data_IF_914020813526
#
_entry.id   IF_914020813526
#
_cell.length_a   1.000
_cell.length_b   1.000
_cell.length_c   1.000
_cell.angle_alpha   90.00
_cell.angle_beta   90.00
_cell.angle_gamma   90.00
#
_symmetry.space_group_name_H-M   'P 1'
#
loop_
_entity.id
_entity.type
_entity.pdbx_description
1 polymer ?
#
# COMPACT_ATOMS: atom_id res chain seq x y z
N UNK A 1 16.92 -10.66 -15.64
CA UNK A 1 15.96 -10.79 -14.75
C UNK A 1 16.61 -12.31 -13.76
N UNK A 2 17.14 -13.44 -14.13
CA UNK A 2 17.85 -14.21 -12.89
C UNK A 2 18.54 -13.37 -11.77
N UNK A 3 19.21 -12.58 -11.62
CA UNK A 3 19.92 -11.92 -11.09
C UNK A 3 19.26 -11.04 -9.99
N UNK A 4 18.23 -10.70 -10.66
CA UNK A 4 16.86 -9.69 -9.79
C UNK A 4 16.70 -10.76 -8.95
N UNK A 5 16.15 -11.90 -9.35
CA UNK A 5 15.32 -12.96 -8.90
C UNK A 5 16.43 -13.44 -7.84
N UNK A 6 17.82 -14.09 -7.67
CA UNK A 6 18.81 -14.69 -6.47
C UNK A 6 18.16 -12.82 -5.82
N UNK A 7 18.22 -12.05 -6.04
CA UNK A 7 18.46 -11.01 -4.91
C UNK A 7 17.29 -10.97 -3.96
N UNK A 8 16.24 -11.16 -4.41
CA UNK A 8 14.98 -11.19 -4.60
C UNK A 8 14.80 -12.39 -3.38
N UNK A 9 14.87 -13.21 -3.88
CA UNK A 9 14.87 -14.24 -2.87
C UNK A 9 15.95 -13.99 -1.73
N UNK A 10 17.35 -13.57 -1.63
CA UNK A 10 18.20 -13.81 -0.88
C UNK A 10 17.43 -12.67 -0.05
N UNK A 11 16.92 -11.44 -0.38
CA UNK A 11 16.49 -10.51 0.60
C UNK A 11 15.48 -10.83 1.33
N UNK A 12 14.43 -11.59 0.66
CA UNK A 12 12.94 -11.77 1.25
C UNK A 12 13.26 -13.65 1.97
N UNK A 13 14.51 -14.10 2.02
CA UNK A 13 14.25 -15.78 2.85
C UNK A 13 14.35 -15.66 4.39
N UNK A 14 14.58 -14.29 4.83
CA UNK A 14 14.35 -13.88 6.42
C UNK A 14 13.09 -13.38 6.51
N UNK A 15 12.37 -13.19 5.91
CA UNK A 15 11.00 -12.66 5.73
C UNK A 15 10.18 -11.22 6.36
N UNK A 16 11.60 -10.38 6.55
CA UNK A 16 10.97 -9.05 6.54
C UNK A 16 11.00 -8.18 6.23
N UNK A 17 11.89 -7.94 5.18
CA UNK A 17 12.09 -7.04 4.41
C UNK A 17 10.99 -6.59 3.04
N UNK A 18 10.64 -5.21 3.10
CA UNK A 18 9.74 -4.42 1.81
C UNK A 18 10.73 -4.18 0.84
N UNK A 19 10.60 -5.51 -0.04
CA UNK A 19 11.29 -5.39 -1.08
C UNK A 19 9.96 -5.63 -2.36
N UNK A 20 10.67 -4.08 -3.36
CA UNK A 20 9.67 -4.02 -4.67
C UNK A 20 10.14 -4.76 -5.69
N UNK A 21 9.10 -5.38 -6.13
CA UNK A 21 9.52 -5.80 -7.53
C UNK A 21 9.55 -5.02 -8.81
N UNK A 22 10.32 -5.09 -10.28
CA UNK A 22 10.88 -4.16 -11.20
C UNK A 22 9.48 -3.47 -11.97
N UNK A 23 8.24 -4.13 -11.52
CA UNK A 23 6.86 -4.08 -12.89
C UNK A 23 7.22 -3.98 -13.88
N UNK A 24 6.49 -3.26 -14.81
CA UNK A 24 6.59 -3.54 -15.97
C UNK A 24 7.68 -2.67 -16.95
N UNK A 25 8.24 -2.75 -18.46
CA UNK A 25 9.36 -2.14 -18.88
C UNK A 25 9.20 -0.37 -18.82
N UNK A 26 8.23 -0.12 -18.36
CA UNK A 26 8.35 1.51 -17.86
C UNK A 26 8.44 1.91 -17.14
N UNK A 27 8.55 1.13 -16.07
CA UNK A 27 9.57 1.26 -14.77
C UNK A 27 11.24 0.99 -14.70
N UNK A 28 11.06 0.14 -15.73
CA UNK A 28 13.35 0.08 -15.49
C UNK A 28 13.65 1.29 -15.22
N UNK A 29 13.69 2.37 -16.31
CA UNK A 29 14.07 3.56 -15.96
C UNK A 29 14.43 3.87 -14.27
N UNK A 30 13.14 3.84 -14.03
CA UNK A 30 13.19 4.41 -12.03
C UNK A 30 14.20 3.04 -11.46
N UNK A 31 15.08 1.97 -12.04
CA UNK A 31 15.77 0.94 -11.17
C UNK A 31 17.13 1.33 -11.39
N UNK A 32 17.76 1.34 -10.02
CA UNK A 32 19.36 1.17 -9.79
C UNK A 32 20.01 0.01 -9.41
N UNK A 33 20.87 -0.72 -10.13
CA UNK A 33 21.47 -2.06 -9.80
C UNK A 33 23.03 -1.78 -9.58
N UNK A 34 23.30 -1.89 -7.88
CA UNK A 34 24.69 -2.59 -7.65
C UNK A 34 25.51 -3.58 -8.01
N UNK A 35 26.52 -3.94 -8.86
CA UNK A 35 27.04 -5.39 -9.25
C UNK A 35 28.41 -5.35 -8.46
N UNK A 36 28.67 -6.42 -7.99
CA UNK A 36 30.41 -6.61 -7.49
C UNK A 36 30.77 -8.21 -7.63
N UNK A 37 31.54 -8.19 -8.82
CA UNK A 37 32.08 -9.49 -9.18
C UNK A 37 31.09 -10.42 -9.89
N UNK A 38 30.09 -9.65 -10.62
CA UNK A 38 29.35 -10.37 -11.89
C UNK A 38 27.91 -10.84 -10.81
N UNK A 39 27.78 -10.78 -9.57
CA UNK A 39 26.76 -10.47 -8.52
C UNK A 39 25.92 -9.25 -8.01
N UNK A 40 24.60 -9.43 -8.57
CA UNK A 40 24.15 -7.93 -7.63
C UNK A 40 23.60 -7.90 -6.21
N UNK A 41 24.36 -7.10 -5.68
CA UNK A 41 24.53 -6.39 -4.02
C UNK A 41 23.44 -5.79 -3.72
N UNK A 42 23.17 -5.02 -4.67
CA UNK A 42 22.04 -4.02 -4.69
C UNK A 42 21.35 -3.55 -5.58
N UNK A 43 19.78 -3.42 -5.30
CA UNK A 43 18.86 -2.92 -5.90
C UNK A 43 18.04 -1.68 -5.12
N UNK A 44 18.21 -0.33 -6.25
CA UNK A 44 17.11 0.55 -5.39
C UNK A 44 15.83 1.24 -6.78
N UNK A 45 14.77 1.68 -6.41
CA UNK A 45 13.92 1.78 -7.20
C UNK A 45 13.11 2.85 -6.68
N UNK A 46 12.53 4.15 -7.50
CA UNK A 46 11.90 5.04 -7.13
C UNK A 46 10.39 5.26 -7.69
N UNK A 47 9.43 5.47 -7.44
CA UNK A 47 8.08 5.53 -8.42
C UNK A 47 7.28 6.21 -7.14
N UNK A 48 6.88 7.29 -8.58
CA UNK A 48 5.51 7.72 -8.41
C UNK A 48 4.36 6.54 -7.35
N UNK A 49 3.95 7.31 -6.52
CA UNK A 49 2.49 6.57 -5.38
C UNK A 49 1.06 7.02 -5.73
N UNK A 50 1.74 8.18 -5.32
CA UNK A 50 0.36 9.33 -5.19
C UNK A 50 0.58 10.43 -5.62
N UNK A 51 -0.30 10.87 -6.97
CA UNK A 51 -0.52 12.07 -7.37
C UNK A 51 -1.63 13.02 -6.97
N UNK A 52 -1.64 14.12 -6.24
CA UNK A 52 -2.70 14.76 -5.80
C UNK A 52 -3.54 14.96 -6.76
N UNK A 53 -4.98 14.45 -6.54
CA UNK A 53 -5.83 15.56 -7.99
C UNK A 53 -6.17 16.77 -8.01
N UNK A 54 -6.41 17.64 -9.15
CA UNK A 54 -6.98 18.89 -9.03
C UNK A 54 -7.83 19.28 -8.30
N UNK A 55 -7.41 20.33 -7.72
CA UNK A 55 -8.73 21.48 -6.70
C UNK A 55 -8.78 20.34 -5.27
N UNK A 56 -7.38 19.75 -4.74
CA UNK A 56 -7.43 19.11 -3.25
C UNK A 56 -7.19 20.36 -2.69
N UNK A 57 -6.72 20.08 -1.36
CA UNK A 57 -6.43 20.93 -0.01
C UNK A 57 -4.95 21.26 -0.80
N UNK A 58 -4.30 22.63 -0.53
CA UNK A 58 -2.81 22.59 -0.85
C UNK A 58 -1.91 22.03 0.23
N UNK A 59 -2.49 21.48 1.41
CA UNK A 59 -1.62 20.71 2.26
C UNK A 59 -1.32 19.83 2.13
N UNK A 60 -2.12 18.81 0.65
CA UNK A 60 -1.82 17.72 0.02
C UNK A 60 -0.47 17.49 -0.34
N UNK A 61 0.23 16.41 -0.71
CA UNK A 61 1.86 16.55 -0.95
C UNK A 61 1.13 15.26 -2.40
N UNK A 62 1.90 15.16 -3.24
CA UNK A 62 2.55 13.79 -4.13
C UNK A 62 3.37 13.30 -3.46
N UNK A 63 3.40 12.31 -3.31
CA UNK A 63 3.94 11.23 -2.66
C UNK A 63 4.90 10.16 -4.05
N UNK A 64 6.15 10.16 -3.66
CA UNK A 64 7.16 9.16 -4.28
C UNK A 64 8.15 8.38 -3.29
N UNK A 65 7.69 7.44 -3.44
CA UNK A 65 8.66 6.59 -2.79
C UNK A 65 10.01 6.01 -2.97
N UNK A 66 10.74 5.40 -2.49
CA UNK A 66 12.32 4.96 -2.98
C UNK A 66 11.88 3.77 -2.35
N UNK A 67 12.55 2.55 -2.74
CA UNK A 67 12.84 1.14 -2.40
C UNK A 67 14.39 0.90 -2.44
N UNK A 68 15.00 1.01 -1.62
CA UNK A 68 16.75 0.49 -1.41
C UNK A 68 17.15 -0.72 -0.61
N UNK A 69 17.46 -1.67 -1.34
CA UNK A 69 17.88 -2.80 -0.71
C UNK A 69 19.44 -3.49 -1.08
N UNK A 70 20.06 -3.97 0.07
CA UNK A 70 21.12 -4.48 -0.44
C UNK A 70 21.06 -6.26 0.10
N UNK A 71 21.85 -6.56 -0.38
CA UNK A 71 21.98 -8.55 0.00
C UNK A 71 22.33 -8.74 1.64
N UNK A 72 21.34 -9.76 2.16
CA UNK A 72 21.68 -9.88 3.69
C UNK A 72 23.26 -9.66 4.21
N UNK A 73 24.05 -9.92 3.43
CA UNK A 73 25.35 -9.89 3.81
C UNK A 73 26.16 -8.46 3.88
N UNK A 74 25.26 -7.52 3.54
CA UNK A 74 25.73 -5.92 3.26
C UNK A 74 24.47 -5.58 3.46
N UNK A 75 23.67 -5.86 4.17
CA UNK A 75 22.68 -4.87 4.88
C UNK A 75 23.06 -3.40 6.10
N UNK A 76 24.63 -3.91 6.53
CA UNK A 76 25.06 -2.77 7.29
C UNK A 76 26.14 -1.95 6.68
N UNK A 77 26.47 -2.21 5.30
CA UNK A 77 27.24 -1.36 3.99
C UNK A 77 26.51 -0.13 3.84
N UNK A 78 26.90 0.72 4.17
CA UNK A 78 26.61 2.26 4.58
C UNK A 78 27.27 3.09 3.14
N UNK A 79 28.54 2.54 2.92
CA UNK A 79 29.25 2.90 1.88
C UNK A 79 28.42 1.96 0.66
N UNK A 80 27.75 1.13 0.53
CA UNK A 80 27.08 0.86 -1.15
C UNK A 80 25.48 1.75 -0.65
N UNK A 81 24.87 1.57 0.06
CA UNK A 81 23.85 2.58 0.38
C UNK A 81 24.02 4.20 -0.38
N UNK A 82 25.55 4.63 0.28
CA UNK A 82 25.81 5.68 -0.61
C UNK A 82 25.77 5.70 -2.13
N UNK A 83 26.74 4.97 -2.53
CA UNK A 83 26.77 4.58 -3.87
C UNK A 83 25.50 4.50 -4.65
N UNK A 84 24.20 4.10 -3.98
CA UNK A 84 23.06 4.27 -4.84
C UNK A 84 22.06 5.05 -4.88
N UNK A 85 22.22 5.67 -3.57
CA UNK A 85 21.17 6.72 -3.18
C UNK A 85 21.27 7.96 -4.34
N UNK A 86 21.94 8.43 -4.69
CA UNK A 86 22.21 9.36 -5.63
C UNK A 86 21.57 9.37 -7.13
N UNK A 87 21.47 8.33 -7.00
CA UNK A 87 21.09 8.11 -8.82
C UNK A 87 19.13 8.18 -8.42
N UNK A 88 19.05 7.57 -6.75
CA UNK A 88 17.71 7.24 -6.56
C UNK A 88 16.87 8.53 -6.49
N UNK A 89 17.69 9.43 -5.72
CA UNK A 89 17.24 10.43 -5.62
C UNK A 89 17.48 11.45 -6.82
N UNK A 90 18.23 11.70 -7.80
CA UNK A 90 18.14 11.91 -9.06
C UNK A 90 17.58 12.16 -9.67
N UNK A 91 16.63 10.55 -10.01
CA UNK A 91 15.70 9.98 -10.86
C UNK A 91 14.46 10.45 -9.95
N UNK A 92 14.31 11.11 -8.76
CA UNK A 92 13.25 11.39 -8.10
C UNK A 92 12.45 13.15 -8.53
N UNK A 93 13.91 13.65 -8.69
CA UNK A 93 13.76 14.74 -9.43
C UNK A 93 13.57 15.13 -10.67
N UNK A 94 14.32 14.23 -11.53
CA UNK A 94 13.50 14.24 -12.99
C UNK A 94 12.07 13.22 -13.02
N UNK A 95 11.48 12.92 -12.43
CA UNK A 95 9.87 12.36 -12.56
C UNK A 95 9.18 13.34 -11.47
N UNK A 96 9.55 14.47 -10.61
CA UNK A 96 9.03 15.52 -9.92
C UNK A 96 8.82 16.90 -11.20
N UNK A 97 9.81 16.37 -12.00
CA UNK A 97 9.28 17.83 -13.00
C UNK A 97 8.36 17.08 -14.05
N UNK A 98 8.14 15.87 -13.95
CA UNK A 98 6.39 15.67 -14.56
C UNK A 98 5.32 15.78 -14.24
N UNK A 99 5.29 16.24 -13.08
CA UNK A 99 3.82 16.95 -12.35
C UNK A 99 3.85 18.22 -12.28
N UNK A 100 2.90 18.49 -12.26
CA UNK A 100 2.48 19.65 -11.83
C UNK A 100 3.11 20.51 -10.57
N UNK A 101 3.30 21.62 -10.34
CA UNK A 101 4.12 22.18 -9.30
C UNK A 101 2.87 22.78 -8.39
N UNK A 102 1.48 22.88 -8.67
CA UNK A 102 0.25 23.05 -7.94
C UNK A 102 0.51 22.35 -6.47
N UNK A 103 1.11 21.48 -6.53
CA UNK A 103 1.40 20.67 -5.09
C UNK A 103 2.94 20.19 -4.83
N UNK A 104 3.11 20.30 -3.27
CA UNK A 104 4.84 20.21 -2.55
C UNK A 104 4.62 18.47 -3.23
N UNK A 105 5.74 18.11 -3.42
CA UNK A 105 6.20 16.85 -3.25
C UNK A 105 7.11 16.15 -2.53
N UNK A 106 6.59 15.20 -1.67
CA UNK A 106 7.71 14.28 -0.86
C UNK A 106 8.43 13.05 -1.24
N UNK A 107 9.80 12.94 -1.06
CA UNK A 107 10.46 11.64 -1.32
C UNK A 107 10.42 10.66 0.52
N UNK A 108 9.82 9.90 -0.25
CA UNK A 108 9.54 8.74 1.45
C UNK A 108 10.18 7.22 1.46
N UNK A 109 10.69 6.73 2.12
CA UNK A 109 10.90 5.58 2.39
C UNK A 109 9.95 4.44 3.20
N UNK A 110 9.96 3.53 2.83
CA UNK A 110 9.68 2.44 3.87
C UNK A 110 10.28 1.11 4.31
N UNK A 111 10.86 0.87 5.31
CA UNK A 111 11.62 -0.19 5.76
C UNK A 111 10.93 -1.28 6.72
N UNK A 112 10.76 -2.53 6.98
CA UNK A 112 10.46 -3.05 8.33
C UNK A 112 10.78 -2.04 9.59
N UNK A 113 10.79 -2.55 10.13
CA UNK A 113 11.30 -1.32 11.68
C UNK A 113 12.58 -2.66 12.26
N UNK A 114 12.73 -3.83 11.79
CA UNK A 114 13.49 -4.67 12.34
C UNK A 114 15.20 -4.25 10.74
N UNK A 115 14.95 -3.57 9.99
CA UNK A 115 15.91 -3.27 9.02
C UNK A 115 16.62 -1.79 9.84
N UNK A 116 17.30 -2.26 10.99
CA UNK A 116 17.51 -1.17 11.23
C UNK A 116 18.61 0.13 10.88
N UNK A 117 20.00 -0.77 9.93
CA UNK A 117 20.68 0.05 9.59
C UNK A 117 19.90 0.94 8.17
N UNK A 118 19.35 0.17 7.33
CA UNK A 118 18.49 0.82 6.15
C UNK A 118 17.93 1.91 6.77
N UNK A 119 16.84 2.01 8.23
CA UNK A 119 16.22 3.12 9.00
C UNK A 119 17.44 3.96 9.14
N UNK A 120 18.51 3.94 9.80
CA UNK A 120 19.28 4.76 10.29
C UNK A 120 20.17 5.65 9.08
N UNK A 121 20.10 5.06 7.85
CA UNK A 121 20.71 5.54 7.10
C UNK A 121 20.07 6.46 6.70
N UNK A 122 18.80 6.27 6.46
CA UNK A 122 17.59 7.73 5.97
C UNK A 122 17.56 8.77 6.94
N UNK A 123 17.92 8.17 8.14
CA UNK A 123 17.89 9.32 9.45
C UNK A 123 18.65 10.05 9.32
N UNK A 124 20.25 9.32 8.97
CA UNK A 124 21.29 10.33 8.48
C UNK A 124 21.28 11.24 7.26
N UNK A 125 20.69 10.86 6.39
CA UNK A 125 19.79 11.30 5.01
C UNK A 125 19.11 12.59 5.37
N UNK A 126 18.50 12.93 6.59
CA UNK A 126 17.49 13.96 6.87
C UNK A 126 16.27 13.18 7.00
N UNK A 127 15.77 12.01 6.40
CA UNK A 127 14.50 12.08 6.41
C UNK A 127 13.95 11.91 7.68
N UNK A 128 12.28 12.60 8.23
CA UNK A 128 12.32 12.82 9.17
C UNK A 128 10.96 11.59 9.05
N UNK A 129 10.59 10.92 10.87
CA UNK A 129 9.38 10.23 11.25
C UNK A 129 8.32 10.42 10.12
N UNK A 130 7.43 9.66 8.97
CA UNK A 130 6.31 10.29 8.90
C UNK A 130 5.11 9.44 9.38
N UNK A 131 5.48 7.90 9.43
CA UNK A 131 4.21 7.06 9.75
C UNK A 131 4.96 5.81 10.08
N UNK A 132 4.03 4.93 10.44
CA UNK A 132 3.96 3.59 11.04
C UNK A 132 2.90 2.87 10.50
N UNK A 133 3.48 1.82 9.60
CA UNK A 133 1.93 1.00 9.36
C UNK A 133 2.42 -0.96 9.84
N UNK A 134 1.08 -1.20 10.35
CA UNK A 134 1.66 -2.99 10.76
C UNK A 134 0.55 -3.11 9.20
N UNK A 135 1.42 -4.58 8.54
CA UNK A 135 1.25 -5.44 7.49
C UNK A 135 0.45 -6.21 8.59
N UNK A 136 -0.94 -6.55 8.69
CA UNK A 136 -1.84 -7.59 9.50
C UNK A 136 -1.99 -8.92 8.17
N UNK A 137 -2.19 -9.97 8.90
CA UNK A 137 -2.53 -11.07 8.13
C UNK A 137 -3.68 -12.29 8.46
N UNK A 138 -4.57 -12.43 7.83
CA UNK A 138 -5.24 -13.35 8.02
C UNK A 138 -5.44 -14.52 7.73
N UNK A 139 -5.31 -15.80 8.18
CA UNK A 139 -5.21 -17.13 7.52
C UNK A 139 -6.72 -17.87 7.19
N UNK A 140 -6.88 -17.81 6.10
CA UNK A 140 -8.47 -17.65 5.28
C UNK A 140 -8.44 -19.42 5.71
N UNK A 141 -8.06 -19.95 5.78
CA UNK A 141 -8.51 -21.84 6.12
C UNK A 141 -8.93 -22.00 7.67
N UNK A 142 -9.17 -21.04 8.19
CA UNK A 142 -9.53 -20.52 9.57
C UNK A 142 -11.11 -20.41 10.08
N UNK A 143 -11.73 -20.82 10.63
CA UNK A 143 -13.08 -20.04 10.60
C UNK A 143 -13.22 -18.65 10.61
N UNK A 144 -14.34 -18.30 9.14
CA UNK A 144 -14.57 -16.96 9.68
C UNK A 144 -15.97 -16.44 9.96
N UNK A 145 -15.94 -15.59 10.80
CA UNK A 145 -17.55 -15.74 11.39
C UNK A 145 -18.42 -15.02 10.32
N UNK A 146 -19.73 -15.71 10.66
CA UNK A 146 -21.18 -15.30 10.41
C UNK A 146 -21.80 -14.38 10.69
N UNK A 147 -21.61 -13.29 10.38
CA UNK A 147 -22.41 -12.09 10.36
C UNK A 147 -23.83 -12.23 9.50
N UNK A 148 -24.78 -10.98 10.06
CA UNK A 148 -26.09 -11.07 9.31
C UNK A 148 -26.27 -9.17 9.28
N UNK A 149 -26.18 -8.63 8.12
CA UNK A 149 -26.84 -7.14 7.85
C UNK A 149 -27.94 -6.90 8.97
N UNK A 150 -27.88 -5.94 9.03
CA UNK A 150 -29.26 -5.21 9.54
C UNK A 150 -30.04 -4.78 8.54
N UNK A 151 -31.42 -5.04 8.92
CA UNK A 151 -32.36 -4.68 7.97
C UNK A 151 -32.45 -3.00 7.77
N UNK A 152 -32.88 -2.94 6.23
CA UNK A 152 -32.91 -1.35 5.85
C UNK A 152 -31.16 -1.08 5.28
N UNK A 153 -30.20 -1.68 5.15
CA UNK A 153 -29.53 -2.25 4.21
C UNK A 153 -28.83 -3.08 3.27
N UNK A 154 -28.25 -2.89 2.16
CA UNK A 154 -28.16 -3.59 1.15
C UNK A 154 -26.46 -3.77 0.80
N UNK A 155 -26.26 -5.09 1.00
CA UNK A 155 -24.78 -5.84 0.46
C UNK A 155 -24.46 -5.58 -1.25
N UNK A 156 -23.93 -5.39 -1.92
CA UNK A 156 -23.64 -5.62 -3.40
C UNK A 156 -21.65 -5.57 -3.47
N UNK A 157 -21.77 -6.66 -4.31
CA UNK A 157 -20.25 -6.79 -4.77
C UNK A 157 -20.44 -5.49 -6.05
N UNK A 158 -19.29 -4.75 -6.08
CA UNK A 158 -19.69 -3.31 -7.34
C UNK A 158 -18.40 -3.18 -8.24
N UNK A 159 -18.42 -3.25 -9.27
CA UNK A 159 -17.33 -3.55 -10.12
C UNK A 159 -17.12 -2.18 -10.59
N UNK A 160 -18.07 -1.22 -10.67
CA UNK A 160 -17.60 0.43 -11.34
C UNK A 160 -17.47 -0.02 -12.17
N UNK A 161 -17.80 -0.27 -13.70
CA UNK A 161 -18.53 -0.50 -14.99
C UNK A 161 -18.52 1.05 -15.63
N UNK A 162 -18.70 1.64 -14.92
CA UNK A 162 -18.66 3.23 -15.81
C UNK A 162 -18.09 3.98 -15.17
N UNK A 163 -17.48 5.14 -15.85
CA UNK A 163 -16.72 5.77 -15.07
C UNK A 163 -17.67 7.01 -14.47
N UNK A 164 -19.27 6.91 -14.09
CA UNK A 164 -19.72 7.84 -13.09
C UNK A 164 -19.87 6.76 -11.57
N UNK A 165 -19.93 5.54 -11.61
CA UNK A 165 -19.51 4.63 -10.66
C UNK A 165 -18.39 5.08 -9.78
N UNK A 166 -17.25 4.93 -10.58
CA UNK A 166 -15.69 5.64 -10.50
C UNK A 166 -15.62 6.73 -9.63
N UNK A 167 -16.67 7.55 -10.45
CA UNK A 167 -16.55 9.04 -9.91
C UNK A 167 -17.27 8.78 -8.07
N UNK A 168 -18.78 8.29 -8.58
CA UNK A 168 -19.40 8.09 -7.16
C UNK A 168 -18.34 7.15 -6.36
N UNK A 169 -17.16 6.60 -6.36
CA UNK A 169 -16.56 5.89 -4.87
C UNK A 169 -15.45 6.91 -4.71
N UNK A 170 -15.02 7.87 -5.67
CA UNK A 170 -14.10 8.71 -5.89
C UNK A 170 -14.56 9.87 -5.00
N UNK A 171 -15.92 10.56 -4.84
CA UNK A 171 -16.48 11.63 -4.11
C UNK A 171 -16.61 10.71 -2.67
N UNK A 172 -16.84 9.38 -2.33
CA UNK A 172 -16.81 9.24 -0.72
C UNK A 172 -15.65 8.50 -0.31
N UNK A 173 -14.09 8.48 -1.00
CA UNK A 173 -13.43 8.20 -0.73
C UNK A 173 -12.67 9.63 -0.55
N UNK A 174 -12.93 10.74 -0.98
CA UNK A 174 -12.44 12.34 -1.25
C UNK A 174 -13.00 12.72 0.42
N UNK A 175 -14.79 12.30 0.52
CA UNK A 175 -15.34 12.44 1.98
C UNK A 175 -13.97 11.55 3.42
N UNK A 176 -13.77 10.30 3.08
CA UNK A 176 -13.29 9.52 4.10
C UNK A 176 -11.85 10.15 4.41
N UNK A 177 -10.84 10.12 2.90
CA UNK A 177 -9.57 10.08 3.57
C UNK A 177 -9.29 12.10 2.55
N UNK A 178 -9.92 12.85 2.92
CA UNK A 178 -9.29 14.15 2.59
C UNK A 178 -8.14 14.44 2.49
N UNK A 179 -7.22 14.11 2.99
CA UNK A 179 -5.78 14.31 3.41
C UNK A 179 -5.01 13.18 2.08
N UNK A 180 -5.59 11.90 1.80
CA UNK A 180 -4.93 10.96 1.08
C UNK A 180 -5.88 10.51 -0.43
N UNK A 181 -6.28 11.43 -0.66
CA UNK A 181 -6.62 11.05 -2.21
C UNK A 181 -6.69 10.16 -2.80
N UNK A 182 -7.34 8.89 -3.59
CA UNK A 182 -6.99 7.94 -4.21
C UNK A 182 -6.56 8.32 -5.58
N UNK A 183 -7.88 9.31 -6.51
CA UNK A 183 -7.85 9.38 -7.50
C UNK A 183 -7.90 8.08 -8.63
N UNK A 184 -8.14 8.82 -9.71
CA UNK A 184 -8.64 7.42 -11.05
C UNK A 184 -7.46 6.71 -11.41
N UNK A 185 -6.22 7.44 -11.28
CA UNK A 185 -5.70 6.36 -12.14
C UNK A 185 -4.82 5.53 -10.87
N UNK A 186 -4.75 5.69 -10.05
CA UNK A 186 -4.56 4.28 -8.93
C UNK A 186 -5.84 3.86 -8.76
N UNK A 187 -7.12 4.30 -8.64
CA UNK A 187 -8.32 2.72 -8.65
C UNK A 187 -8.05 1.92 -9.88
N UNK A 188 -7.68 2.87 -10.73
CA UNK A 188 -8.13 1.90 -12.57
C UNK A 188 -6.36 0.94 -12.04
N UNK A 189 -5.76 1.43 -11.78
CA UNK A 189 -4.76 0.47 -11.30
C UNK A 189 -4.97 -0.77 -10.71
N UNK A 190 -5.48 -0.30 -9.26
CA UNK A 190 -6.76 -1.71 -8.82
C UNK A 190 -7.21 -2.36 -9.63
N UNK A 191 -8.18 -1.69 -10.29
CA UNK A 191 -8.87 -2.74 -10.85
C UNK A 191 -8.58 -3.74 -11.86
N UNK A 192 -6.98 -3.41 -12.62
CA UNK A 192 -6.28 -4.59 -12.99
C UNK A 192 -5.84 -5.49 -12.45
N UNK A 193 -5.67 -6.32 -11.38
CA UNK A 193 -5.84 -7.02 -10.45
C UNK A 193 -6.58 -7.91 -10.74
N UNK A 194 -6.02 -9.85 -10.09
CA UNK A 194 -6.74 -10.77 -10.34
C UNK A 194 -7.94 -10.59 -9.45
N UNK A 195 -8.81 -11.44 -9.78
CA UNK A 195 -9.93 -10.98 -9.01
C UNK A 195 -10.86 -9.70 -8.45
N UNK A 196 -10.29 -8.62 -8.78
CA UNK A 196 -10.95 -7.61 -8.06
C UNK A 196 -12.34 -7.09 -8.05
N UNK A 197 -12.73 -6.75 -6.86
CA UNK A 197 -14.06 -6.26 -6.54
C UNK A 197 -14.09 -5.19 -5.88
N UNK A 198 -15.22 -4.26 -5.59
CA UNK A 198 -15.45 -3.76 -4.26
C UNK A 198 -16.14 -3.89 -3.78
N UNK A 199 -16.95 -4.24 -2.79
CA UNK A 199 -18.04 -4.65 -2.20
C UNK A 199 -18.18 -3.28 -1.21
N UNK A 200 -19.68 -2.96 -1.58
CA UNK A 200 -20.53 -1.73 -0.96
C UNK A 200 -21.83 -1.96 0.23
N UNK A 201 -22.06 -1.36 0.94
CA UNK A 201 -23.41 -1.47 1.50
C UNK A 201 -23.92 -0.24 1.49
N UNK A 202 -25.10 0.07 0.70
CA UNK A 202 -26.17 0.71 0.63
C UNK A 202 -27.39 0.79 1.30
N UNK A 203 -27.96 2.34 2.06
CA UNK A 203 -29.10 2.43 2.17
C UNK A 203 -29.93 3.55 1.54
N UNK A 204 -30.84 2.81 1.16
CA UNK A 204 -31.21 2.47 -0.52
C UNK A 204 -30.13 3.73 -1.59
N UNK A 205 -29.37 4.09 -1.85
CA UNK A 205 -29.11 5.03 -2.68
C UNK A 205 -27.62 5.12 -2.58
N UNK A 206 -27.60 5.41 -1.27
CA UNK A 206 -25.97 6.19 -0.26
C UNK A 206 -25.37 4.77 -0.44
N UNK A 207 -24.04 5.23 -0.51
CA UNK A 207 -22.94 4.54 -0.19
C UNK A 207 -23.25 4.64 1.05
N UNK A 208 -22.78 3.55 2.35
CA UNK A 208 -22.77 4.09 3.58
C UNK A 208 -21.30 3.20 4.22
N UNK A 209 -20.88 2.04 3.17
CA UNK A 209 -19.56 1.64 3.91
C UNK A 209 -19.24 1.10 2.61
N UNK A 210 -17.98 0.47 2.37
CA UNK A 210 -17.49 -0.02 1.55
C UNK A 210 -16.06 -0.98 1.50
N UNK A 211 -15.08 -1.27 0.90
CA UNK A 211 -13.96 -1.92 1.01
C UNK A 211 -13.42 -2.16 -0.65
N UNK A 212 -12.45 -2.36 -0.51
CA UNK A 212 -12.15 -3.15 -2.25
C UNK A 212 -11.14 -4.53 -1.83
N UNK A 213 -10.96 -5.10 -2.67
CA UNK A 213 -10.22 -6.92 -2.45
C UNK A 213 -9.99 -7.00 -4.13
N UNK A 214 -9.03 -7.65 -3.76
CA UNK A 214 -8.04 -8.37 -5.08
C UNK A 214 -7.10 -9.59 -4.65
N UNK A 215 -6.51 -9.66 -5.80
CA UNK A 215 -5.42 -11.31 -5.85
C UNK A 215 -4.34 -10.05 -6.24
N UNK A 216 -2.75 -10.79 -5.41
CA UNK A 216 -2.07 -10.05 -5.14
C UNK A 216 -0.42 -11.48 -4.60
N UNK A 217 -0.15 -12.00 -5.98
CA UNK A 217 0.83 -12.87 -5.88
C UNK A 217 -0.21 -14.02 -5.36
N UNK A 218 0.00 -14.45 -4.52
CA UNK A 218 -0.63 -15.50 -3.57
C UNK A 218 -1.22 -15.11 -2.86
N UNK A 219 -1.51 -13.91 -2.27
CA UNK A 219 -2.22 -13.62 -1.37
C UNK A 219 -3.51 -12.66 -1.58
N UNK A 220 -4.41 -12.46 -0.62
CA UNK A 220 -5.90 -11.41 -0.42
C UNK A 220 -5.31 -10.28 -0.13
N UNK A 221 -5.41 -9.22 -0.82
CA UNK A 221 -5.04 -7.81 -0.43
C UNK A 221 -6.92 -7.21 -0.12
N UNK A 222 -6.95 -6.79 1.08
CA UNK A 222 -8.06 -5.73 1.17
C UNK A 222 -7.29 -4.28 1.46
N UNK A 223 -8.09 -3.07 1.08
CA UNK A 223 -7.90 -1.79 0.70
C UNK A 223 -9.34 -1.27 0.77
N UNK A 224 -8.98 0.01 1.72
CA UNK A 224 -9.77 1.09 1.75
C UNK A 224 -11.35 0.71 2.69
N UNK A 225 -10.95 -0.16 3.73
CA UNK A 225 -12.42 -0.53 4.69
C UNK A 225 -12.89 1.13 4.90
N UNK A 226 -13.84 1.43 5.01
CA UNK A 226 -14.85 2.83 5.77
C UNK A 226 -16.02 2.23 5.40
N UNK A 227 -16.12 2.82 6.84
CA UNK A 227 -17.87 3.10 7.53
C UNK A 227 -18.08 4.51 7.29
N UNK A 228 -18.70 5.26 6.52
CA UNK A 228 -19.28 7.09 6.39
C UNK A 228 -19.76 7.19 8.29
N UNK A 229 -19.17 8.36 8.88
CA UNK A 229 -19.42 8.47 10.31
C UNK A 229 -20.57 8.45 10.79
N UNK A 230 -21.69 8.82 10.05
CA UNK A 230 -23.32 8.73 10.56
C UNK A 230 -23.95 7.36 10.64
N UNK A 231 -22.91 6.17 10.21
CA UNK A 231 -23.32 5.23 10.02
C UNK A 231 -22.33 3.69 11.07
N UNK A 232 -21.27 4.59 11.41
CA UNK A 232 -20.50 3.75 12.16
C UNK A 232 -20.92 3.11 13.48
N UNK A 233 -20.60 2.03 14.39
CA UNK A 233 -20.72 1.52 14.87
C UNK A 233 -22.08 0.86 15.44
N UNK A 234 -22.08 0.11 14.12
CA UNK A 234 -23.57 -0.92 13.22
C UNK A 234 -22.83 -2.38 12.79
N UNK A 235 -22.02 -2.33 12.99
CA UNK A 235 -21.02 -3.84 12.88
C UNK A 235 -20.89 -3.92 11.38
N UNK A 236 -21.08 -2.95 10.78
CA UNK A 236 -20.38 -2.76 8.97
C UNK A 236 -19.33 -3.26 8.60
N UNK A 237 -18.19 -2.59 9.26
CA UNK A 237 -16.83 -2.94 8.32
C UNK A 237 -16.45 -4.21 8.97
N UNK A 238 -17.23 -4.77 10.15
CA UNK A 238 -16.76 -5.76 10.79
C UNK A 238 -17.05 -7.27 9.27
N UNK A 239 -19.18 -6.69 8.64
CA UNK A 239 -19.88 -7.62 7.57
C UNK A 239 -19.07 -7.42 6.48
N UNK A 240 -18.79 -6.44 6.22
CA UNK A 240 -17.73 -6.41 4.45
C UNK A 240 -16.25 -7.02 4.85
N UNK A 241 -15.81 -7.14 5.91
CA UNK A 241 -14.40 -7.71 5.85
C UNK A 241 -14.47 -9.24 5.96
N UNK A 242 -15.99 -9.35 6.90
CA UNK A 242 -16.06 -11.24 6.71
C UNK A 242 -16.37 -11.50 4.96
N UNK A 243 -16.91 -10.86 4.19
CA UNK A 243 -17.39 -11.11 2.77
C UNK A 243 -16.33 -10.94 2.32
N UNK A 244 -15.43 -10.26 2.26
CA UNK A 244 -14.14 -10.29 1.63
C UNK A 244 -13.09 -11.60 2.19
N UNK A 245 -13.21 -11.80 3.70
CA UNK A 245 -12.28 -12.83 3.68
C UNK A 245 -12.90 -14.36 3.12
N UNK A 246 -14.29 -14.28 2.92
CA UNK A 246 -15.05 -15.27 2.12
C UNK A 246 -14.87 -15.31 1.09
N UNK A 247 -14.98 -13.60 0.32
CA UNK A 247 -14.67 -13.98 -1.42
C UNK A 247 -13.51 -14.65 -1.50
N UNK A 248 -12.16 -13.92 -0.91
CA UNK A 248 -11.28 -14.20 -1.31
C UNK A 248 -10.64 -15.79 -0.89
N UNK A 249 -11.38 -16.47 0.04
CA UNK A 249 -11.15 -17.90 0.51
C UNK A 249 -12.11 -18.62 -1.23
N UNK A 250 -12.84 -18.43 -1.54
CA UNK A 250 -14.00 -18.76 -2.39
C UNK A 250 -12.91 -18.90 -3.56
N UNK A 251 -12.39 -17.96 -3.91
CA UNK A 251 -11.28 -17.61 -5.40
C UNK A 251 -9.89 -18.79 -4.72
N UNK A 252 -9.64 -19.31 -3.50
CA UNK A 252 -8.89 -20.37 -3.50
C UNK A 252 -7.15 -19.92 -2.46
N UNK A 253 -7.23 -18.71 -2.11
CA UNK A 253 -6.41 -18.12 -1.35
C UNK A 253 -6.50 -18.17 0.05
N UNK A 254 -5.87 -18.36 0.54
CA UNK A 254 -5.40 -19.11 2.05
C UNK A 254 -4.81 -18.23 2.39
N UNK A 255 -4.27 -16.90 2.77
CA UNK A 255 -3.99 -15.56 3.51
C UNK A 255 -4.73 -13.92 2.65
N UNK A 256 -5.13 -13.61 3.10
CA UNK A 256 -5.38 -12.34 2.92
C UNK A 256 -4.60 -11.63 3.86
N UNK A 257 -4.03 -10.24 3.13
CA UNK A 257 -3.75 -9.06 4.28
C UNK A 257 -4.08 -7.78 3.94
N UNK A 258 -3.68 -6.68 5.13
CA UNK A 258 -4.00 -5.38 4.86
C UNK A 258 -3.09 -4.70 5.38
N UNK A 259 -3.18 -3.61 5.10
CA UNK A 259 -2.15 -2.14 5.91
C UNK A 259 -2.68 -1.41 7.00
N UNK A 260 -2.58 -1.37 7.80
CA UNK A 260 -2.83 0.01 8.89
C UNK A 260 -2.18 0.64 9.72
N UNK A 261 -2.19 2.17 9.74
CA UNK A 261 -1.75 2.81 10.51
C UNK A 261 -1.61 2.45 12.20
N UNK A 262 -0.14 2.16 12.67
CA UNK A 262 -0.30 2.14 14.38
C UNK A 262 -0.94 3.00 15.10
N UNK A 263 -1.06 3.77 14.82
CA UNK A 263 -1.90 4.71 15.35
C UNK A 263 -3.55 4.61 15.60
N UNK A 264 -4.12 4.19 14.20
CA UNK A 264 -5.77 3.66 14.50
C UNK A 264 -6.45 2.53 15.63
N UNK A 265 -5.84 2.66 16.25
CA UNK A 265 -6.44 1.48 17.26
C UNK A 265 -7.50 1.13 17.27
N UNK A 266 -8.51 1.58 16.64
CA UNK A 266 -10.06 1.39 16.26
C UNK A 266 -9.79 0.30 15.22
N UNK A 267 -9.28 0.99 14.32
CA UNK A 267 -9.02 -0.44 12.87
C UNK A 267 -8.77 -1.70 13.05
N UNK A 268 -7.53 -1.74 14.13
CA UNK A 268 -6.68 -2.79 14.72
C UNK A 268 -7.90 -3.55 15.40
N UNK A 269 -8.09 -2.67 16.63
CA UNK A 269 -8.98 -3.80 17.36
C UNK A 269 -10.40 -4.32 16.17
N UNK A 270 -10.36 -3.64 15.62
CA UNK A 270 -11.54 -4.28 14.26
C UNK A 270 -11.19 -5.42 13.43
N UNK A 271 -9.86 -5.39 12.87
CA UNK A 271 -9.22 -6.39 12.36
C UNK A 271 -8.97 -7.87 13.19
N UNK A 272 -8.45 -7.24 14.16
CA UNK A 272 -8.52 -8.45 14.89
C UNK A 272 -9.68 -9.23 15.56
N UNK A 273 -10.38 -8.32 15.80
CA UNK A 273 -11.70 -9.19 16.19
C UNK A 273 -12.41 -9.97 14.62
N UNK A 274 -11.87 -10.18 13.20
CA UNK A 274 -12.15 -10.92 12.74
C UNK A 274 -10.76 -12.05 12.14
N UNK A 275 -10.24 -12.17 13.14
CA UNK A 275 -8.54 -13.13 13.34
C UNK A 275 -7.58 -12.85 12.47
N UNK A 276 -7.59 -11.07 12.04
CA UNK A 276 -6.30 -10.24 11.37
C UNK A 276 -5.14 -10.65 12.43
N UNK A 277 -3.74 -11.13 12.29
CA UNK A 277 -2.43 -10.86 13.66
C UNK A 277 -1.80 -9.65 12.83
N UNK A 278 -1.01 -8.95 13.58
CA UNK A 278 0.10 -8.23 13.11
C UNK A 278 1.27 -9.10 12.82
N UNK A 279 1.48 -9.16 11.62
CA UNK A 279 2.60 -9.54 10.77
C UNK A 279 4.15 -9.31 10.70
N UNK A 280 4.14 -7.81 10.14
CA UNK A 280 5.42 -7.16 10.13
C UNK A 280 4.88 -5.51 10.55
N UNK A 281 5.54 -4.37 10.86
CA UNK A 281 5.86 -2.80 11.12
C UNK A 281 6.72 -2.74 9.83
N UNK A 282 5.74 -1.59 9.29
CA UNK A 282 6.86 -1.09 7.91
C UNK A 282 7.08 0.39 8.89
N UNK A 283 7.89 1.00 8.84
CA UNK A 283 8.17 2.20 9.75
C UNK A 283 8.42 3.56 8.26
N UNK A 284 7.83 4.20 8.11
CA UNK A 284 7.36 4.84 6.82
C UNK A 284 8.92 6.99 7.27
N UNK A 285 9.49 7.18 6.35
CA UNK A 285 10.44 8.66 6.91
C UNK A 285 10.11 9.00 5.16
N UNK A 286 10.48 10.50 5.53
CA UNK A 286 10.10 11.17 4.06
C UNK A 286 11.05 12.76 4.21
N UNK A 287 11.49 13.11 3.04
CA UNK A 287 12.55 14.35 2.68
C UNK A 287 11.01 15.10 2.26
N UNK A 288 11.10 16.49 2.10
CA UNK A 288 10.55 17.29 0.95
C UNK A 288 11.54 17.42 -0.11
N UNK A 289 10.92 17.19 -1.34
CA UNK A 289 11.10 16.87 -2.65
C UNK A 289 11.32 18.32 -3.49
N UNK A 290 12.46 18.90 -2.73
CA UNK A 290 12.49 20.41 -3.36
C UNK A 290 12.44 20.47 -5.15
#
# INVERSE_FOLDING_TARGET
>A
MPLLGDLYQSVTAKGNAVFWWVGDEDNWNNVYCAFEKGKMVAKGQVSIINVVPPGRSKENRHSFYMNLKTIPERNNDMDLLEKVYPYLLARAHQLKETLSDEYRTMLCVGNDSSETANNQFFIQKGYLHLNSLYRMNRNLTESIPELELQDGYQFAYWQMETPSEEQQYLDVEAEIWPDTPLGLNRLSEYKKNKIWTSMVIRESDIIVGGLMTWQEEEHGVIEDVFVRESWRNRGMAKYLLTQALRYLRSNQLNNANLMVLTSNKTALSLYESVGFYTELEEVRYFIPLE
#
